data_IF_064885613914
#
_entry.id   IF_064885613914
#
_cell.length_a   1.000
_cell.length_b   1.000
_cell.length_c   1.000
_cell.angle_alpha   90.00
_cell.angle_beta   90.00
_cell.angle_gamma   90.00
#
_symmetry.space_group_name_H-M   'P 1'
#
loop_
_entity.id
_entity.type
_entity.pdbx_description
1 polymer ?
#
# COMPACT_ATOMS: atom_id res chain seq x y z
N UNK A 1 9.25 -2.39 12.60
CA UNK A 1 10.55 -2.41 11.65
C UNK A 1 10.91 -3.34 11.50
N UNK A 2 10.55 -4.35 11.47
CA UNK A 2 11.07 -6.36 10.75
C UNK A 2 10.18 -6.35 9.23
N UNK A 3 8.80 -5.50 9.11
CA UNK A 3 8.14 -5.89 8.38
C UNK A 3 8.90 -5.70 7.16
N UNK A 4 9.55 -4.01 7.34
CA UNK A 4 9.86 -3.10 6.05
C UNK A 4 11.25 -3.97 5.86
N UNK A 5 11.94 -4.51 6.47
CA UNK A 5 13.16 -5.30 5.77
C UNK A 5 13.06 -6.36 4.84
N UNK A 6 11.94 -6.94 4.72
CA UNK A 6 11.32 -7.89 3.93
C UNK A 6 11.21 -7.56 2.87
N UNK A 7 11.12 -6.25 2.08
CA UNK A 7 10.77 -5.84 1.03
C UNK A 7 11.49 -5.46 -0.06
N UNK A 8 11.31 -6.01 -1.12
CA UNK A 8 12.85 -6.46 -2.49
C UNK A 8 12.43 -4.63 -2.77
N UNK A 9 11.49 -4.00 -2.23
CA UNK A 9 10.89 -1.99 -1.95
C UNK A 9 10.95 -2.07 -4.03
N UNK A 10 11.59 -1.16 -4.75
CA UNK A 10 11.19 -0.60 -5.92
C UNK A 10 12.24 0.00 -6.57
N UNK A 11 12.90 -0.62 -7.71
CA UNK A 11 13.75 0.03 -8.44
C UNK A 11 13.54 1.92 -8.49
N UNK A 12 14.67 1.91 -8.69
CA UNK A 12 14.79 4.20 -9.33
C UNK A 12 13.64 3.89 -10.22
N UNK A 13 13.84 3.24 -11.52
CA UNK A 13 12.76 3.79 -12.32
C UNK A 13 11.62 3.47 -12.30
N UNK A 14 11.15 2.84 -11.23
CA UNK A 14 9.58 2.40 -11.09
C UNK A 14 9.48 3.60 -9.47
N UNK A 15 9.90 4.26 -8.94
CA UNK A 15 9.67 5.96 -7.99
C UNK A 15 9.63 6.80 -9.06
N UNK A 16 8.89 7.00 -9.76
CA UNK A 16 8.50 7.39 -10.57
C UNK A 16 7.00 8.79 -10.25
N UNK A 17 6.65 9.60 -10.76
CA UNK A 17 5.12 9.83 -10.33
C UNK A 17 3.99 9.56 -10.82
N UNK A 18 4.01 8.22 -11.54
CA UNK A 18 3.45 7.82 -12.22
C UNK A 18 2.97 6.78 -11.12
N UNK A 19 3.69 6.86 -10.46
CA UNK A 19 3.71 5.13 -9.12
C UNK A 19 3.44 5.94 -8.16
N UNK A 20 3.68 6.94 -7.81
CA UNK A 20 3.71 7.91 -7.08
C UNK A 20 2.39 7.84 -5.98
N UNK A 21 2.33 7.93 -4.62
CA UNK A 21 1.28 8.13 -3.59
C UNK A 21 0.98 9.36 -3.35
N UNK A 22 -0.22 9.94 -3.22
CA UNK A 22 -0.31 11.18 -2.60
C UNK A 22 -0.81 11.78 -1.38
N UNK A 23 -0.08 12.59 -0.82
CA UNK A 23 -1.35 12.83 0.89
C UNK A 23 -0.56 12.02 1.82
N UNK A 24 0.75 11.54 1.55
CA UNK A 24 2.05 11.42 2.40
C UNK A 24 2.75 12.53 2.58
N UNK A 25 2.76 12.29 4.32
CA UNK A 25 4.01 13.51 4.08
C UNK A 25 5.26 12.77 3.63
N UNK A 26 5.92 11.97 3.72
CA UNK A 26 6.68 10.97 2.68
C UNK A 26 6.47 10.63 1.97
N UNK A 27 7.44 10.62 0.91
CA UNK A 27 7.10 10.55 -0.07
C UNK A 27 7.10 8.49 -0.16
N UNK A 28 6.07 8.23 -1.19
CA UNK A 28 5.47 6.59 -1.23
C UNK A 28 5.30 6.19 -2.97
N UNK A 29 5.43 5.07 -2.89
CA UNK A 29 5.02 4.77 -4.06
C UNK A 29 4.54 3.39 -4.08
N UNK A 30 3.80 2.94 -5.67
CA UNK A 30 3.29 1.65 -5.56
C UNK A 30 3.32 1.16 -7.12
N UNK A 31 3.05 0.08 -7.25
CA UNK A 31 3.34 -0.80 -8.37
C UNK A 31 2.63 -2.07 -8.50
N UNK A 32 1.56 -2.28 -9.75
CA UNK A 32 0.72 -3.35 -9.94
C UNK A 32 0.78 -3.68 -11.14
N UNK A 33 0.52 -5.46 -11.04
CA UNK A 33 1.03 -6.20 -11.81
C UNK A 33 0.19 -6.97 -12.08
N UNK A 34 -0.38 -7.71 -13.03
CA UNK A 34 -1.90 -8.21 -13.23
C UNK A 34 -0.94 -10.00 -13.35
N UNK A 35 -1.11 -10.97 -13.19
CA UNK A 35 -1.34 -12.09 -13.47
C UNK A 35 -2.51 -13.07 -13.64
N UNK A 36 -3.03 -13.43 -14.64
CA UNK A 36 -4.22 -13.72 -14.92
C UNK A 36 -5.76 -12.60 -14.87
N UNK A 37 -6.16 -13.39 -13.29
CA UNK A 37 -7.55 -12.74 -12.44
C UNK A 37 -6.96 -12.26 -11.53
N UNK A 38 -5.10 -12.19 -10.87
CA UNK A 38 -4.77 -12.34 -9.85
C UNK A 38 -4.02 -10.79 -10.08
N UNK A 39 -3.80 -10.21 -8.93
CA UNK A 39 -3.15 -8.68 -8.79
C UNK A 39 -2.22 -9.06 -7.53
N UNK A 40 -0.70 -8.42 -7.83
CA UNK A 40 0.58 -8.29 -7.37
C UNK A 40 1.22 -6.68 -7.51
N UNK A 41 0.85 -6.54 -6.07
CA UNK A 41 1.75 -5.21 -5.84
C UNK A 41 3.45 -5.36 -5.41
N UNK A 42 3.77 -4.27 -5.73
CA UNK A 42 5.17 -3.44 -4.73
C UNK A 42 5.14 -2.29 -4.36
N UNK A 43 5.72 -2.12 -3.46
CA UNK A 43 5.56 -0.91 -2.56
C UNK A 43 7.07 -0.05 -1.98
N UNK A 44 6.97 0.69 -2.16
CA UNK A 44 7.90 1.67 -1.23
C UNK A 44 7.83 2.88 -0.75
N UNK A 45 8.83 3.23 0.39
CA UNK A 45 8.68 4.91 0.88
C UNK A 45 10.39 4.88 1.12
N UNK A 46 10.56 6.42 1.25
CA UNK A 46 11.81 7.30 1.47
C UNK A 46 11.58 6.96 3.77
N UNK A 47 10.50 6.79 4.13
CA UNK A 47 9.97 6.63 5.53
C UNK A 47 9.78 5.60 5.81
N UNK A 48 10.92 4.95 6.76
CA UNK A 48 10.66 3.34 7.27
C UNK A 48 9.40 2.84 7.90
N UNK A 49 8.38 4.01 8.49
CA UNK A 49 7.33 3.47 9.27
C UNK A 49 6.46 3.81 8.09
N UNK A 50 6.29 4.08 7.37
CA UNK A 50 5.92 4.27 6.01
C UNK A 50 5.74 2.99 5.42
N UNK A 51 6.70 2.74 4.64
CA UNK A 51 7.25 1.11 4.39
C UNK A 51 6.86 0.01 4.98
N UNK A 52 6.89 -0.12 6.63
CA UNK A 52 6.00 -1.26 7.07
C UNK A 52 4.93 -1.01 6.62
N UNK A 53 4.03 0.16 7.14
CA UNK A 53 2.35 -0.05 6.85
C UNK A 53 2.12 -0.63 5.42
N UNK A 54 2.67 0.28 4.39
CA UNK A 54 2.59 -0.43 2.93
C UNK A 54 2.80 -1.90 2.67
N UNK A 55 3.84 -2.59 3.14
CA UNK A 55 4.16 -3.64 3.44
C UNK A 55 2.76 -4.45 4.22
N UNK A 56 2.23 -4.24 4.44
CA UNK A 56 1.18 -4.66 5.14
C UNK A 56 -0.47 -4.71 3.82
N UNK A 57 -0.03 -3.42 3.22
CA UNK A 57 -1.22 -3.81 1.66
C UNK A 57 -0.65 -5.21 0.84
N UNK A 58 1.01 -5.18 0.94
CA UNK A 58 0.95 -5.98 -0.28
C UNK A 58 0.86 -7.26 0.63
N UNK A 59 1.29 -7.34 1.54
CA UNK A 59 0.95 -9.06 2.35
C UNK A 59 -1.14 -9.12 1.95
N UNK A 60 -1.51 -8.45 2.13
CA UNK A 60 -3.23 -8.42 2.11
C UNK A 60 -4.13 -8.41 0.99
N UNK A 61 -3.17 -8.07 -0.28
CA UNK A 61 -3.77 -7.82 -1.45
C UNK A 61 -3.02 -8.42 -2.49
N UNK A 62 -1.76 -9.15 -2.53
CA UNK A 62 -1.18 -9.92 -3.33
C UNK A 62 -1.92 -10.62 -3.47
N UNK A 63 -1.79 -11.93 -5.19
CA UNK A 63 -2.82 -12.90 -4.85
C UNK A 63 -4.67 -13.11 -4.90
N UNK A 64 -4.87 -11.92 -4.82
CA UNK A 64 -6.27 -11.33 -4.80
C UNK A 64 -6.65 -10.90 -6.18
N UNK A 65 -8.32 -10.79 -6.44
CA UNK A 65 -9.10 -10.63 -7.61
C UNK A 65 -9.01 -9.22 -7.54
N UNK A 66 -9.58 -8.67 -8.36
CA UNK A 66 -9.95 -7.18 -8.34
C UNK A 66 -11.53 -7.26 -7.39
N UNK A 67 -11.72 -8.19 -7.41
CA UNK A 67 -13.33 -7.74 -6.71
C UNK A 67 -12.92 -8.11 -4.95
N UNK A 68 -12.50 -8.78 -5.03
CA UNK A 68 -11.38 -9.66 -3.43
C UNK A 68 -10.70 -7.91 -3.15
N UNK A 69 -10.32 -7.28 -3.92
CA UNK A 69 -9.20 -5.98 -3.41
C UNK A 69 -10.49 -4.78 -3.22
N UNK A 70 -11.56 -5.00 -4.12
CA UNK A 70 -11.87 -3.77 -3.94
C UNK A 70 -13.38 -3.72 -2.90
N UNK A 71 -13.27 -4.58 -2.38
CA UNK A 71 -14.18 -4.96 -0.95
C UNK A 71 -13.43 -4.69 0.33
N UNK A 72 -12.40 -4.08 0.06
CA UNK A 72 -11.08 -3.65 1.55
C UNK A 72 -11.48 -2.46 2.23
N UNK A 73 -11.77 -2.52 3.02
CA UNK A 73 -11.90 -1.37 4.15
C UNK A 73 -10.50 -0.77 4.17
N UNK A 74 -9.79 0.11 4.21
CA UNK A 74 -8.80 0.53 4.84
C UNK A 74 -8.70 1.20 6.18
N UNK A 75 -9.58 1.48 6.95
CA UNK A 75 -9.97 2.25 8.01
C UNK A 75 -10.03 0.72 8.94
N UNK A 76 -10.98 0.40 8.43
CA UNK A 76 -11.26 -1.24 9.34
C UNK A 76 -9.73 -2.59 9.22
N UNK A 77 -9.32 -2.31 8.00
CA UNK A 77 -7.81 -2.94 8.03
C UNK A 77 -6.61 -2.96 9.07
N UNK A 78 -6.93 -0.98 9.36
CA UNK A 78 -5.96 -0.60 10.67
C UNK A 78 -6.18 -0.97 11.71
N UNK A 79 -7.48 -1.15 12.30
CA UNK A 79 -8.39 -1.84 13.21
C UNK A 79 -7.99 -2.93 13.64
N UNK A 80 -8.18 -3.69 12.63
CA UNK A 80 -8.06 -5.43 12.78
C UNK A 80 -6.56 -5.68 12.79
N UNK A 81 -5.83 -5.23 12.12
CA UNK A 81 -4.56 -5.49 12.63
C UNK A 81 -3.79 -4.84 13.57
N UNK A 82 -4.38 -4.25 14.98
CA UNK A 82 -4.60 -3.44 16.01
C UNK A 82 -3.67 -1.98 15.63
N UNK A 83 -3.59 -1.68 14.81
CA UNK A 83 -2.72 -0.40 14.55
C UNK A 83 -3.91 1.32 14.55
N UNK A 84 -4.90 1.18 14.27
CA UNK A 84 -6.03 2.16 14.50
C UNK A 84 -5.67 3.19 15.56
N UNK A 85 -5.02 2.68 16.52
CA UNK A 85 -4.92 3.54 17.90
C UNK A 85 -3.59 3.59 18.18
N UNK A 86 -2.50 3.03 17.59
CA UNK A 86 -1.30 3.10 17.81
C UNK A 86 -0.34 4.31 16.54
N UNK A 87 -0.86 4.74 15.62
CA UNK A 87 -0.54 5.67 14.64
C UNK A 87 -1.40 6.83 14.69
N UNK A 88 -0.49 7.80 14.53
CA UNK A 88 -1.44 8.85 14.04
C UNK A 88 -2.50 9.43 13.39
N UNK A 89 -3.16 10.38 13.50
CA UNK A 89 -4.30 10.58 12.11
C UNK A 89 -3.66 11.00 10.77
N UNK A 90 -2.47 11.53 10.60
CA UNK A 90 -1.60 11.42 9.86
C UNK A 90 -1.03 10.16 8.84
N UNK A 91 -0.99 9.40 9.43
CA UNK A 91 -0.25 7.94 9.09
C UNK A 91 -1.38 7.55 8.72
N UNK A 92 -2.45 7.10 9.60
CA UNK A 92 -3.89 6.48 9.36
C UNK A 92 -3.96 7.15 7.48
N UNK A 93 -3.90 8.32 7.46
CA UNK A 93 -4.37 9.16 6.33
C UNK A 93 -3.87 9.25 4.78
N UNK A 94 -2.25 8.72 5.34
CA UNK A 94 -1.06 7.95 4.25
C UNK A 94 -1.42 6.79 4.02
N UNK A 95 -1.81 5.69 4.94
CA UNK A 95 -2.66 4.75 4.48
C UNK A 95 -3.51 4.63 3.67
N UNK A 96 -4.52 4.80 3.78
CA UNK A 96 -5.58 4.89 3.27
C UNK A 96 -5.58 5.84 1.92
N UNK A 97 -4.78 6.56 1.67
CA UNK A 97 -4.44 6.85 0.57
C UNK A 97 -3.80 6.22 -0.25
N UNK A 98 -3.27 5.44 -0.04
CA UNK A 98 -2.52 4.40 -0.53
C UNK A 98 -3.20 3.28 -1.02
N UNK A 99 -4.35 2.83 -0.42
CA UNK A 99 -5.37 1.81 -0.74
C UNK A 99 -6.48 2.58 -1.63
N UNK A 100 -6.65 3.98 -1.51
CA UNK A 100 -7.67 4.47 -2.37
C UNK A 100 -6.62 4.68 -4.21
N UNK A 101 -5.91 4.77 -3.56
CA UNK A 101 -4.64 4.75 -5.05
C UNK A 101 -4.62 3.41 -5.54
N UNK A 102 -4.68 2.59 -5.10
CA UNK A 102 -4.67 0.51 -5.52
C UNK A 102 -5.84 0.74 -6.22
N UNK A 103 -6.91 0.69 -5.20
CA UNK A 103 -8.44 0.49 -6.05
C UNK A 103 -8.76 1.45 -7.29
N UNK A 104 -8.38 3.03 -7.17
CA UNK A 104 -8.46 3.67 -8.27
C UNK A 104 -7.46 3.31 -9.57
N UNK A 105 -6.37 2.50 -9.28
CA UNK A 105 -5.96 1.98 -10.69
C UNK A 105 -6.71 0.37 -11.14
N UNK A 106 -7.43 -0.30 -10.01
CA UNK A 106 -7.96 -1.44 -10.63
C UNK A 106 -9.48 -0.95 -11.37
N UNK A 107 -9.64 0.09 -11.09
CA UNK A 107 -11.04 0.64 -11.98
C UNK A 107 -10.97 0.90 -13.27
N UNK A 108 -9.62 1.57 -13.50
CA UNK A 108 -9.44 2.17 -15.08
C UNK A 108 -8.76 1.11 -15.90
#
# INVERSE_FOLDING_TARGET
VDLAKNLDGLSKEEKNEENRIHGCTSQAWVTCKKDGEKYFFQTDSDAMIVKGLLSLIERSFNDHTKEEILDIDGGQFLDSVGLGRSISSQRTNGFSNAINKIQRELLD
#
